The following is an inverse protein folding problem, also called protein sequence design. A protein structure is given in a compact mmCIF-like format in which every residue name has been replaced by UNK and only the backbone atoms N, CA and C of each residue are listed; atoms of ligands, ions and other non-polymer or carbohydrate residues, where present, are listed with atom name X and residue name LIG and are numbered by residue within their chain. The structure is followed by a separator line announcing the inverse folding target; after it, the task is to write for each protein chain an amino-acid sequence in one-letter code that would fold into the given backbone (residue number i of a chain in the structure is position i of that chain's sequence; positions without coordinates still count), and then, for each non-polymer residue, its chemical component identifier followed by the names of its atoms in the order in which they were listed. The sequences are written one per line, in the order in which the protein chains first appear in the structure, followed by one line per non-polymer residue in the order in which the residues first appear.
data_IF_844115921159
#
_entry.id   IF_844115921159
#
_cell.length_a   1.000
_cell.length_b   1.000
_cell.length_c   1.000
_cell.angle_alpha   90.00
_cell.angle_beta   90.00
_cell.angle_gamma   90.00
#
_symmetry.space_group_name_H-M   'P 1'
#
loop_
_entity.id
_entity.type
_entity.pdbx_description
1 polymer ?
#
# COMPACT_ATOMS: atom_id res chain seq x y z
N UNK A 1 6.73 -15.61 -14.47
CA UNK A 1 7.34 -15.95 -13.89
C UNK A 1 7.68 -16.86 -12.27
N UNK A 2 8.66 -17.60 -12.44
CA UNK A 2 8.56 -18.96 -11.18
C UNK A 2 8.28 -17.74 -9.99
N UNK A 3 7.33 -18.41 -9.53
CA UNK A 3 6.71 -18.08 -7.41
C UNK A 3 8.04 -18.55 -7.11
N UNK A 4 8.76 -17.72 -6.53
CA UNK A 4 9.67 -17.57 -5.45
C UNK A 4 9.22 -18.59 -4.01
N UNK A 5 8.22 -17.79 -4.16
CA UNK A 5 7.55 -18.61 -2.64
C UNK A 5 6.18 -19.01 -2.46
N UNK A 6 5.29 -19.25 -1.94
CA UNK A 6 4.29 -19.99 -2.14
C UNK A 6 2.84 -19.45 -1.83
N UNK A 7 3.38 -18.48 -0.84
CA UNK A 7 2.41 -17.62 0.10
C UNK A 7 2.97 -16.49 0.08
N UNK A 8 2.12 -15.19 -0.27
CA UNK A 8 2.68 -13.43 -0.49
C UNK A 8 2.93 -13.22 1.12
N UNK A 9 3.49 -12.71 1.45
CA UNK A 9 3.59 -11.68 2.67
C UNK A 9 2.43 -11.25 3.42
N UNK A 10 2.73 -11.20 4.63
CA UNK A 10 1.39 -11.46 5.81
C UNK A 10 1.15 -9.78 5.66
N UNK A 11 0.33 -9.09 4.62
CA UNK A 11 -0.48 -7.84 4.77
C UNK A 11 -1.47 -7.11 5.41
N UNK A 12 -2.09 -8.02 6.25
CA UNK A 12 -3.18 -7.94 7.42
C UNK A 12 -2.88 -7.25 8.52
N UNK A 13 -1.66 -7.50 9.54
CA UNK A 13 -0.82 -7.21 10.43
C UNK A 13 -0.92 -5.94 11.01
N UNK A 14 -0.63 -5.38 9.75
CA UNK A 14 -0.50 -3.91 9.78
C UNK A 14 -2.13 -3.01 10.15
N UNK A 15 -2.69 -3.67 8.86
CA UNK A 15 -3.95 -3.52 9.04
C UNK A 15 -4.89 -3.62 9.87
N UNK A 16 -4.47 -4.70 10.84
CA UNK A 16 -4.98 -5.08 11.85
C UNK A 16 -4.71 -4.17 13.56
N UNK A 17 -3.49 -4.03 13.40
CA UNK A 17 -2.79 -2.88 14.31
C UNK A 17 -3.83 -1.49 14.16
N UNK A 18 -3.40 -0.78 12.87
CA UNK A 18 -3.61 0.72 12.80
C UNK A 18 -5.78 0.50 13.34
N UNK A 19 -6.48 -0.94 12.51
CA UNK A 19 -8.08 -0.80 13.68
C UNK A 19 -7.90 -1.01 15.30
N UNK A 20 -7.23 -1.62 15.30
CA UNK A 20 -7.03 -1.52 16.93
C UNK A 20 -6.68 0.10 18.16
N UNK A 21 -5.75 0.48 17.19
CA UNK A 21 -5.41 1.92 17.30
C UNK A 21 -6.88 3.10 17.19
N UNK A 22 -7.42 2.74 16.20
CA UNK A 22 -8.33 3.79 15.80
C UNK A 22 -9.61 3.31 16.61
N UNK A 23 -9.96 1.79 17.24
CA UNK A 23 -10.84 1.56 18.43
C UNK A 23 -10.65 2.03 19.56
N UNK A 24 -9.14 1.85 19.51
CA UNK A 24 -9.07 2.62 21.38
C UNK A 24 -8.40 4.17 21.29
N UNK A 25 -8.45 4.70 20.25
CA UNK A 25 -8.95 6.08 20.26
C UNK A 25 -10.45 6.38 20.02
N UNK A 26 -11.25 5.92 19.63
CA UNK A 26 -12.32 5.95 19.80
C UNK A 26 -13.54 5.74 21.07
N UNK A 27 -12.99 4.72 22.08
CA UNK A 27 -13.29 4.39 22.96
C UNK A 27 -13.11 4.81 23.75
N UNK A 28 -11.84 5.51 24.33
CA UNK A 28 -11.45 6.64 24.84
C UNK A 28 -12.70 8.17 24.62
N UNK A 29 -12.36 8.89 23.79
CA UNK A 29 -13.28 9.63 23.17
C UNK A 29 -14.75 9.40 23.58
N UNK A 30 -15.46 8.05 23.48
CA UNK A 30 -16.86 7.39 23.80
C UNK A 30 -16.95 7.52 25.54
N UNK A 31 -16.00 7.36 25.84
CA UNK A 31 -16.25 6.84 27.59
C UNK A 31 -16.19 8.29 28.14
N UNK A 32 -15.02 9.46 27.31
CA UNK A 32 -15.35 10.60 27.76
C UNK A 32 -16.34 11.24 27.85
N UNK A 33 -16.99 10.81 26.18
CA UNK A 33 -18.26 11.99 26.37
C UNK A 33 -19.57 11.04 27.31
N UNK A 34 -19.74 9.91 27.36
CA UNK A 34 -20.83 9.28 28.00
C UNK A 34 -20.50 10.22 29.74
N UNK A 35 -19.47 9.94 30.37
CA UNK A 35 -18.67 10.45 31.60
C UNK A 35 -19.55 11.92 31.58
N UNK A 36 -19.28 12.86 31.00
CA UNK A 36 -19.59 14.43 30.73
C UNK A 36 -21.40 14.46 30.31
N UNK A 37 -21.74 13.83 29.58
CA UNK A 37 -23.11 13.75 29.44
C UNK A 37 -24.19 13.58 30.66
N UNK A 38 -25.28 14.83 29.94
CA UNK A 38 -26.62 14.41 30.80
C UNK A 38 -27.47 12.94 31.04
N UNK A 39 -27.88 13.33 31.96
CA UNK A 39 -28.22 11.69 32.37
C UNK A 39 -30.00 12.08 31.92
N UNK A 40 -30.50 10.96 31.69
CA UNK A 40 -31.77 10.34 30.98
C UNK A 40 -32.12 9.90 29.79
N UNK A 41 -32.95 9.24 29.31
CA UNK A 41 -33.14 8.54 28.30
C UNK A 41 -34.24 9.47 27.50
N UNK A 42 -34.50 9.11 26.23
CA UNK A 42 -35.68 10.19 25.20
C UNK A 42 -36.23 9.11 24.49
N UNK A 43 -37.04 9.51 24.70
CA UNK A 43 -38.55 8.72 23.98
C UNK A 43 -38.61 9.24 21.96
N UNK A 44 -38.79 9.25 21.76
CA UNK A 44 -39.31 10.20 19.96
C UNK A 44 -40.30 9.60 19.68
N UNK A 45 -41.15 10.22 18.94
CA UNK A 45 -42.72 10.10 18.93
C UNK A 45 -42.89 11.06 17.48
N UNK A 46 -43.29 10.42 16.51
CA UNK A 46 -44.47 10.98 15.44
C UNK A 46 -45.47 11.85 15.32
N UNK A 47 -45.94 12.62 15.31
CA UNK A 47 -47.51 13.33 15.68
C UNK A 47 -47.55 14.48 14.40
N UNK A 48 -48.57 14.04 13.82
CA UNK A 48 -48.89 14.68 12.98
C UNK A 48 -47.73 15.25 11.63
N UNK A 49 -46.91 14.08 11.50
CA UNK A 49 -45.77 14.63 10.68
C UNK A 49 -44.32 15.04 11.40
N UNK A 50 -44.45 15.57 12.45
CA UNK A 50 -44.04 16.34 13.73
C UNK A 50 -43.09 15.45 14.27
N UNK A 51 -41.46 15.30 14.46
CA UNK A 51 -41.12 15.00 15.24
C UNK A 51 -40.81 15.48 16.72
N UNK A 52 -40.70 14.83 18.23
CA UNK A 52 -41.44 15.43 18.94
C UNK A 52 -40.79 14.49 20.24
N UNK A 53 -39.77 15.11 21.11
CA UNK A 53 -38.84 14.23 22.25
C UNK A 53 -39.91 14.34 23.45
N UNK A 54 -39.76 13.31 24.23
CA UNK A 54 -39.83 12.79 25.43
C UNK A 54 -39.03 12.72 26.34
N UNK A 55 -38.60 13.46 27.26
CA UNK A 55 -37.34 12.98 28.37
C UNK A 55 -38.43 11.80 29.63
N UNK A 56 -37.36 10.87 29.37
CA UNK A 56 -37.74 9.72 30.85
C UNK A 56 -36.19 9.82 31.64
N UNK A 57 -36.93 9.80 33.22
CA UNK A 57 -35.74 9.44 34.01
C UNK A 57 -35.02 8.48 34.53
N UNK A 58 -36.43 7.13 33.98
CA UNK A 58 -35.22 5.69 34.48
C UNK A 58 -36.36 5.12 32.62
N UNK A 59 -35.73 3.74 32.20
CA UNK A 59 -36.40 2.77 32.03
C UNK A 59 -37.46 2.53 32.22
N UNK A 60 -38.27 2.71 33.48
CA UNK A 60 -39.71 2.03 34.21
C UNK A 60 -40.40 3.25 33.97
N UNK A 61 -39.76 4.38 33.66
CA UNK A 61 -41.18 5.58 32.92
C UNK A 61 -41.15 5.66 31.45
N UNK A 62 -42.51 4.94 31.04
CA UNK A 62 -42.43 4.77 29.91
C UNK A 62 -43.21 5.75 29.02
N UNK A 63 -43.62 6.88 29.93
CA UNK A 63 -44.41 7.93 29.10
C UNK A 63 -43.59 9.34 28.66
N UNK A 64 -42.76 9.69 29.73
CA UNK A 64 -42.05 10.80 29.72
C UNK A 64 -42.23 11.91 30.23
N UNK A 65 -41.79 12.92 29.80
CA UNK A 65 -42.07 14.55 29.62
C UNK A 65 -41.58 15.11 28.23
N UNK A 66 -43.04 16.08 27.98
CA UNK A 66 -42.54 16.35 26.71
C UNK A 66 -41.63 17.60 26.36
N UNK A 67 -40.56 17.66 25.88
CA UNK A 67 -39.12 18.47 25.82
C UNK A 67 -39.94 19.42 24.32
N UNK A 68 -40.06 20.41 25.00
CA UNK A 68 -40.22 21.83 23.60
C UNK A 68 -38.79 21.89 23.14
N UNK A 69 -38.82 22.29 21.71
CA UNK A 69 -38.14 22.65 20.13
C UNK A 69 -36.79 23.35 20.72
N UNK A 70 -37.15 24.45 22.10
CA UNK A 70 -35.51 24.62 23.00
C UNK A 70 -35.13 24.02 23.91
N UNK A 71 -35.01 22.74 23.80
CA UNK A 71 -34.68 21.95 24.56
C UNK A 71 -33.89 20.74 23.23
N UNK A 72 -34.53 20.88 22.27
CA UNK A 72 -33.85 20.25 21.57
C UNK A 72 -32.47 19.87 21.37
N UNK A 73 -31.26 20.73 21.60
CA UNK A 73 -30.18 20.20 21.64
C UNK A 73 -29.69 19.67 23.10
N UNK A 74 -30.87 19.45 23.87
CA UNK A 74 -30.98 18.37 25.64
C UNK A 74 -31.28 17.20 24.37
N UNK A 75 -32.44 16.71 23.64
CA UNK A 75 -32.28 15.82 23.45
C UNK A 75 -31.85 15.26 23.01
N UNK A 76 -31.33 15.89 21.54
CA UNK A 76 -29.61 14.98 20.65
C UNK A 76 -28.82 14.74 21.61
N UNK A 77 -27.98 15.57 22.65
CA UNK A 77 -27.47 15.04 23.80
C UNK A 77 -27.72 13.96 24.39
N UNK A 78 -28.73 14.13 24.96
CA UNK A 78 -29.43 12.01 25.56
C UNK A 78 -29.07 11.58 24.53
N UNK A 79 -29.79 11.41 23.68
CA UNK A 79 -29.76 10.06 22.14
C UNK A 79 -28.22 10.20 21.91
N UNK A 80 -27.57 11.06 21.88
CA UNK A 80 -26.14 10.31 21.22
C UNK A 80 -25.55 9.91 22.22
N UNK A 81 -25.90 10.12 23.89
CA UNK A 81 -25.83 9.49 25.11
C UNK A 81 -25.50 7.78 25.22
N UNK A 82 -26.94 7.82 24.37
CA UNK A 82 -27.38 6.14 24.73
C UNK A 82 -27.21 5.47 23.78
N UNK A 83 -26.65 6.25 22.28
CA UNK A 83 -25.66 5.30 21.35
C UNK A 83 -24.32 5.37 21.71
N UNK A 84 -23.85 6.58 22.59
CA UNK A 84 -22.36 6.11 22.58
C UNK A 84 -22.24 4.71 23.92
N UNK A 85 -23.17 4.96 25.20
CA UNK A 85 -23.62 3.82 25.85
C UNK A 85 -23.56 2.38 25.28
N UNK A 86 -24.07 2.30 24.14
CA UNK A 86 -24.06 0.95 23.64
C UNK A 86 -23.27 0.98 23.01
N UNK A 87 -22.68 1.56 22.05
CA UNK A 87 -21.19 1.33 21.28
C UNK A 87 -19.94 1.20 21.82
N UNK A 88 -19.90 1.55 22.99
CA UNK A 88 -18.44 1.57 24.09
C UNK A 88 -18.29 -0.23 23.97
N UNK A 89 -19.61 -1.34 24.50
CA UNK A 89 -19.35 -2.60 24.31
C UNK A 89 -19.34 -3.19 23.57
N UNK A 90 -19.79 -2.44 22.33
CA UNK A 90 -19.30 -2.80 20.96
C UNK A 90 -17.62 -2.75 20.54
N UNK A 91 -17.43 -1.68 20.90
CA UNK A 91 -16.07 -1.45 20.62
C UNK A 91 -15.15 -2.15 21.09
N UNK A 92 -15.23 -2.53 22.65
CA UNK A 92 -15.09 -3.66 23.57
C UNK A 92 -14.50 -4.98 23.16
N UNK A 93 -16.19 -5.20 22.82
CA UNK A 93 -15.76 -6.85 21.92
C UNK A 93 -15.07 -7.17 20.66
N UNK A 94 -14.81 -6.04 20.31
CA UNK A 94 -14.61 -6.16 18.91
C UNK A 94 -12.45 -5.72 19.29
N UNK A 95 -12.22 -4.69 19.92
CA UNK A 95 -11.09 -4.89 20.42
C UNK A 95 -10.48 -6.56 21.20
N UNK A 96 -11.27 -6.98 22.09
CA UNK A 96 -11.04 -7.89 22.53
C UNK A 96 -10.61 -9.12 21.63
N UNK A 97 -11.50 -9.36 20.72
CA UNK A 97 -11.38 -10.27 19.50
C UNK A 97 -10.04 -10.29 18.53
N UNK A 98 -9.93 -8.98 18.07
CA UNK A 98 -8.55 -8.06 17.22
C UNK A 98 -7.27 -8.48 18.06
N UNK A 99 -7.15 -8.28 19.31
CA UNK A 99 -6.35 -8.16 20.01
C UNK A 99 -6.21 -9.40 20.22
N UNK A 100 -6.55 -10.52 20.60
CA UNK A 100 -6.86 -12.14 21.12
C UNK A 100 -6.44 -12.90 19.50
N UNK A 101 -6.67 -12.16 18.29
CA UNK A 101 -5.97 -13.19 17.16
C UNK A 101 -4.67 -12.52 16.65
N UNK A 102 -4.54 -11.20 17.07
CA UNK A 102 -3.25 -10.89 17.02
C UNK A 102 -1.99 -11.61 17.47
N UNK A 103 -2.08 -12.01 18.55
CA UNK A 103 -1.67 -12.34 19.85
C UNK A 103 -1.50 -13.79 19.70
N UNK A 104 -2.45 -14.97 19.26
CA UNK A 104 -2.84 -16.23 18.65
C UNK A 104 -1.77 -16.52 17.60
N UNK A 105 -2.21 -15.31 16.62
CA UNK A 105 -1.55 -15.54 15.46
C UNK A 105 0.10 -15.60 15.02
N UNK A 106 0.28 -14.28 16.01
CA UNK A 106 2.12 -14.24 16.03
C UNK A 106 2.46 -15.65 17.19
N UNK A 107 2.26 -15.87 17.75
CA UNK A 107 2.07 -17.44 18.27
C UNK A 107 2.30 -18.51 17.29
N UNK A 108 1.82 -18.45 16.43
CA UNK A 108 1.71 -20.00 15.60
C UNK A 108 1.55 -19.63 14.10
N UNK A 109 2.83 -18.63 13.82
CA UNK A 109 2.70 -18.26 12.49
C UNK A 109 3.73 -19.41 11.78
N UNK A 110 3.44 -19.66 10.48
CA UNK A 110 4.15 -20.62 9.72
C UNK A 110 5.87 -20.28 10.05
N UNK A 111 6.36 -19.28 9.58
CA UNK A 111 8.01 -19.11 10.19
C UNK A 111 8.51 -19.97 11.05
N UNK A 112 7.91 -20.06 12.44
CA UNK A 112 8.11 -20.71 13.37
C UNK A 112 7.93 -22.26 12.93
N UNK A 113 7.21 -22.63 12.03
CA UNK A 113 7.38 -24.32 11.86
C UNK A 113 8.95 -24.76 10.64
N UNK A 114 9.31 -23.45 10.21
CA UNK A 114 10.80 -23.52 9.40
C UNK A 114 11.88 -23.37 10.16
N UNK A 115 11.61 -22.29 11.21
CA UNK A 115 12.84 -21.75 12.17
C UNK A 115 12.98 -22.65 13.27
N UNK A 116 12.34 -23.59 13.61
CA UNK A 116 12.21 -24.78 14.34
C UNK A 116 13.15 -26.04 13.85
N UNK A 117 13.28 -25.71 12.62
CA UNK A 117 13.84 -26.72 11.71
C UNK A 117 15.76 -27.03 12.28
N UNK A 118 16.32 -28.11 12.50
CA UNK A 118 17.70 -28.27 12.53
C UNK A 118 18.02 -27.57 11.24
N UNK A 119 19.61 -27.27 11.64
CA UNK A 119 20.28 -26.33 10.25
C UNK A 119 20.71 -26.80 8.76
N UNK A 120 20.85 -27.96 8.87
CA UNK A 120 20.53 -29.04 8.09
C UNK A 120 19.72 -29.47 7.74
N UNK A 121 18.25 -29.65 7.83
CA UNK A 121 16.90 -29.94 6.97
C UNK A 121 16.48 -28.73 7.09
N UNK A 122 16.46 -27.17 7.24
CA UNK A 122 16.74 -25.79 6.81
C UNK A 122 17.04 -25.63 5.34
N UNK A 123 17.92 -25.93 5.15
CA UNK A 123 18.97 -25.98 3.41
C UNK A 123 18.21 -26.99 2.56
N UNK A 124 18.31 -27.40 2.95
CA UNK A 124 17.01 -28.97 2.05
C UNK A 124 15.78 -28.51 2.17
N UNK A 125 15.21 -27.89 2.98
CA UNK A 125 13.96 -27.81 2.40
C UNK A 125 13.24 -26.44 2.32
N UNK A 126 12.53 -26.32 0.72
CA UNK A 126 11.87 -25.15 0.59
C UNK A 126 10.91 -24.66 1.18
N UNK A 127 10.97 -23.09 1.80
CA UNK A 127 9.93 -22.72 3.04
C UNK A 127 8.53 -22.08 1.80
N UNK A 128 7.90 -22.12 2.91
CA UNK A 128 6.13 -21.77 1.97
C UNK A 128 6.29 -19.94 1.72
N UNK A 129 7.24 -19.40 2.55
CA UNK A 129 7.34 -18.20 2.67
C UNK A 129 9.03 -17.85 3.25
N UNK A 130 9.66 -17.27 2.12
CA UNK A 130 10.93 -16.62 2.15
C UNK A 130 11.33 -15.30 3.28
N UNK A 131 12.65 -15.14 4.11
CA UNK A 131 12.65 -13.38 4.91
C UNK A 131 12.73 -12.57 3.74
N UNK A 132 12.11 -11.31 4.11
CA UNK A 132 12.62 -10.27 3.14
C UNK A 132 14.30 -10.64 2.63
N UNK A 133 14.99 -10.84 3.65
CA UNK A 133 16.83 -10.91 2.77
C UNK A 133 16.79 -11.93 2.16
N UNK A 134 16.39 -12.99 2.23
CA UNK A 134 16.44 -14.54 1.04
C UNK A 134 15.65 -14.33 0.15
N UNK A 135 14.13 -13.46 -0.23
CA UNK A 135 13.56 -13.27 -1.27
C UNK A 135 14.22 -12.41 -1.98
N UNK A 136 14.69 -11.30 -1.47
CA UNK A 136 15.68 -10.00 -1.98
C UNK A 136 16.56 -11.08 -2.92
N UNK A 137 17.35 -12.06 -2.22
CA UNK A 137 18.93 -12.67 -2.84
C UNK A 137 18.47 -12.91 -4.03
N UNK A 138 17.73 -14.36 -3.59
CA UNK A 138 16.63 -15.16 -4.86
C UNK A 138 16.35 -14.69 -5.77
N UNK A 139 16.31 -13.46 -5.86
CA UNK A 139 15.25 -12.23 -7.34
C UNK A 139 16.74 -11.55 -7.38
N UNK A 140 17.85 -11.56 -6.65
CA UNK A 140 18.89 -10.74 -6.98
C UNK A 140 19.88 -11.78 -8.27
N UNK A 141 19.46 -13.15 -7.55
CA UNK A 141 20.48 -13.61 -8.31
C UNK A 141 20.02 -14.08 -9.75
N UNK A 142 18.71 -13.81 -10.45
CA UNK A 142 18.46 -13.64 -11.88
C UNK A 142 19.34 -13.08 -12.74
N UNK A 143 20.10 -13.46 -13.73
CA UNK A 143 20.65 -13.50 -14.44
C UNK A 143 20.08 -12.62 -15.77
N UNK A 144 20.29 -12.04 -16.24
CA UNK A 144 19.81 -11.05 -17.66
C UNK A 144 20.77 -10.26 -18.58
N UNK A 145 20.32 -10.34 -19.65
CA UNK A 145 21.62 -9.05 -20.72
C UNK A 145 21.02 -8.07 -21.02
N UNK A 146 21.98 -7.03 -20.30
CA UNK A 146 21.52 -5.81 -19.99
C UNK A 146 21.85 -5.09 -21.98
N UNK A 147 21.28 -4.07 -22.06
CA UNK A 147 22.13 -3.63 -23.65
C UNK A 147 23.65 -3.14 -23.62
N UNK A 148 23.96 -3.30 -24.60
CA UNK A 148 25.22 -2.60 -24.59
C UNK A 148 25.28 -1.04 -24.57
N UNK A 149 26.04 -0.51 -23.20
CA UNK A 149 26.66 1.17 -23.65
C UNK A 149 27.57 1.45 -24.81
N UNK A 150 26.71 2.22 -25.72
CA UNK A 150 28.33 2.77 -26.66
C UNK A 150 29.11 3.58 -25.69
N UNK A 151 30.81 3.28 -26.51
CA UNK A 151 31.34 3.73 -25.87
C UNK A 151 31.67 5.64 -25.66
N UNK A 152 30.20 6.51 -26.34
CA UNK A 152 30.04 7.96 -26.38
C UNK A 152 29.46 8.00 -25.23
N UNK A 153 29.16 7.55 -24.62
CA UNK A 153 27.98 7.75 -22.96
C UNK A 153 29.41 7.80 -22.48
N UNK A 154 29.01 8.84 -21.15
CA UNK A 154 29.58 9.14 -20.34
C UNK A 154 29.84 7.84 -19.34
N UNK A 155 30.88 7.62 -18.85
CA UNK A 155 31.29 6.42 -17.89
C UNK A 155 31.12 7.10 -16.34
N UNK A 156 29.87 6.70 -16.16
CA UNK A 156 28.82 6.94 -14.65
C UNK A 156 28.80 5.58 -14.37
N UNK A 157 29.10 5.20 -12.58
CA UNK A 157 29.04 4.21 -12.14
C UNK A 157 28.51 4.10 -10.83
N UNK A 158 27.46 3.40 -10.30
CA UNK A 158 26.44 3.57 -9.56
C UNK A 158 27.72 3.15 -8.47
N UNK A 159 26.60 3.18 -7.08
CA UNK A 159 27.44 2.78 -5.91
C UNK A 159 27.34 1.03 -5.68
N UNK A 160 27.02 0.66 -6.88
CA UNK A 160 26.55 -1.02 -6.46
C UNK A 160 27.50 -1.19 -7.92
N UNK A 161 28.35 -0.30 -8.66
CA UNK A 161 29.11 -1.42 -9.54
C UNK A 161 28.83 -1.23 -10.77
N UNK A 162 27.41 -0.56 -11.00
CA UNK A 162 26.80 -0.45 -12.75
C UNK A 162 27.18 0.84 -13.31
N UNK A 163 27.51 0.70 -14.22
CA UNK A 163 27.54 1.92 -15.34
C UNK A 163 25.96 1.97 -15.99
N UNK A 164 25.84 3.23 -15.88
CA UNK A 164 24.95 3.82 -16.46
C UNK A 164 24.76 4.58 -17.54
N UNK A 165 23.49 5.20 -18.02
CA UNK A 165 23.78 5.99 -19.33
C UNK A 165 23.37 7.11 -19.00
N UNK A 166 22.66 7.74 -17.66
CA UNK A 166 22.02 9.65 -17.26
C UNK A 166 22.69 9.22 -16.08
N UNK A 167 22.81 11.09 -15.91
CA UNK A 167 22.61 11.41 -14.16
C UNK A 167 21.54 11.19 -13.60
N UNK A 168 20.66 11.24 -14.06
CA UNK A 168 19.30 11.12 -13.37
C UNK A 168 19.16 9.43 -12.89
N UNK A 169 19.50 8.66 -13.98
CA UNK A 169 19.56 7.17 -13.63
C UNK A 169 20.61 6.77 -12.35
N UNK A 170 21.38 7.24 -12.30
CA UNK A 170 22.71 7.67 -11.00
C UNK A 170 21.64 8.07 -10.14
N UNK A 171 21.80 8.77 -9.76
CA UNK A 171 20.72 9.79 -8.70
C UNK A 171 19.72 8.93 -8.28
N UNK A 172 18.37 8.22 -8.95
CA UNK A 172 17.98 7.31 -8.68
C UNK A 172 18.76 5.72 -8.28
N UNK A 173 19.33 5.36 -9.21
CA UNK A 173 20.27 3.98 -8.53
C UNK A 173 20.75 4.09 -7.33
N UNK A 174 21.48 5.12 -6.81
CA UNK A 174 21.89 5.70 -5.13
C UNK A 174 21.18 5.95 -4.65
N UNK A 175 19.75 6.65 -5.09
CA UNK A 175 18.68 6.49 -3.78
C UNK A 175 17.68 5.35 -3.30
N UNK A 176 17.92 4.52 -4.85
CA UNK A 176 17.44 2.81 -4.28
C UNK A 176 18.21 2.22 -3.27
N UNK A 177 19.58 2.63 -3.68
CA UNK A 177 20.42 1.80 -2.93
C UNK A 177 20.16 2.46 -1.18
N UNK A 178 20.17 3.70 -1.09
CA UNK A 178 20.15 4.67 -0.34
C UNK A 178 19.17 4.04 0.87
N UNK A 179 17.82 3.74 -0.11
CA UNK A 179 16.77 3.41 0.85
C UNK A 179 16.66 1.61 1.33
N UNK A 180 17.88 0.85 0.71
CA UNK A 180 17.44 -0.57 0.98
C UNK A 180 16.95 -1.21 -0.25
N UNK A 181 16.54 -0.73 -0.88
CA UNK A 181 15.51 -1.30 -1.92
C UNK A 181 15.86 -2.10 -3.07
N UNK A 182 16.29 -3.33 -2.96
CA UNK A 182 16.37 -3.94 -4.31
C UNK A 182 16.15 -3.62 -5.94
N UNK A 183 16.86 -3.29 -6.73
CA UNK A 183 16.79 -3.49 -8.06
C UNK A 183 17.57 -3.98 -9.11
N UNK A 184 17.17 -4.49 -10.35
CA UNK A 184 17.61 -5.05 -11.61
C UNK A 184 17.91 -3.61 -12.55
N UNK A 185 19.14 -3.36 -12.88
CA UNK A 185 19.11 -2.13 -13.88
C UNK A 185 18.61 -2.54 -15.02
N UNK A 186 18.04 -1.88 -16.07
CA UNK A 186 17.78 -2.28 -17.47
C UNK A 186 17.11 -3.75 -17.60
N UNK A 187 16.30 -4.12 -16.99
CA UNK A 187 16.25 -5.94 -16.73
C UNK A 187 15.15 -5.58 -17.89
N UNK A 188 15.18 -6.86 -18.88
CA UNK A 188 14.05 -7.16 -20.11
C UNK A 188 13.02 -7.09 -19.64
N UNK A 189 11.95 -6.76 -20.36
CA UNK A 189 10.70 -7.01 -20.20
C UNK A 189 10.17 -7.46 -21.46
N UNK A 190 9.48 -8.99 -21.58
CA UNK A 190 8.83 -9.47 -22.82
C UNK A 190 7.66 -8.55 -22.68
N UNK A 191 7.68 -7.88 -23.83
CA UNK A 191 5.94 -7.01 -24.05
C UNK A 191 5.80 -7.69 -25.67
N UNK A 192 4.23 -7.75 -25.98
CA UNK A 192 3.39 -8.10 -27.07
C UNK A 192 3.43 -7.12 -27.79
N UNK A 193 3.79 -6.55 -28.63
CA UNK A 193 3.43 -5.18 -29.27
C UNK A 193 1.99 -5.24 -30.47
N UNK A 194 1.06 -6.42 -30.00
CA UNK A 194 -0.24 -6.25 -31.26
C UNK A 194 -1.16 -7.03 -29.82
N UNK A 195 -0.79 -6.81 -28.49
CA UNK A 195 -1.67 -6.94 -27.47
C UNK A 195 -3.25 -6.11 -27.21
N UNK A 196 -3.29 -5.22 -28.62
CA UNK A 196 -4.37 -4.30 -28.43
C UNK A 196 -5.85 -5.04 -29.16
N UNK A 197 -5.49 -6.81 -29.96
CA UNK A 197 -6.90 -7.12 -31.14
C UNK A 197 -6.35 -8.61 -30.19
N UNK A 198 -7.49 -9.07 -28.69
CA UNK A 198 -7.86 -10.52 -28.34
C UNK A 198 -7.66 -11.18 -29.56
N UNK A 199 -8.68 -10.93 -30.53
CA UNK A 199 -9.47 -11.49 -31.36
C UNK A 199 -8.24 -12.48 -32.56
N UNK A 200 -7.14 -11.89 -32.94
CA UNK A 200 -6.51 -11.66 -33.61
C UNK A 200 -5.22 -11.67 -32.98
N UNK A 201 -4.21 -12.84 -32.81
CA UNK A 201 -2.91 -12.78 -32.17
C UNK A 201 -2.09 -12.73 -33.03
N UNK A 202 -1.57 -11.85 -33.30
CA UNK A 202 -0.04 -11.58 -33.94
C UNK A 202 0.61 -11.73 -33.13
N UNK A 203 1.75 -12.59 -32.89
CA UNK A 203 3.09 -12.76 -31.46
C UNK A 203 4.16 -12.06 -31.81
N UNK A 204 3.87 -10.81 -32.43
CA UNK A 204 5.22 -9.76 -32.57
C UNK A 204 5.45 -9.36 -30.87
N UNK A 205 6.61 -9.95 -30.25
CA UNK A 205 7.28 -9.47 -29.15
C UNK A 205 8.44 -8.10 -29.70
N UNK A 206 8.83 -7.95 -28.66
CA UNK A 206 9.53 -6.68 -28.18
C UNK A 206 10.16 -7.00 -27.38
N UNK A 207 11.32 -6.66 -26.61
CA UNK A 207 12.11 -6.57 -25.77
C UNK A 207 12.34 -4.58 -24.85
N UNK A 208 11.25 -4.60 -23.94
CA UNK A 208 11.48 -3.08 -23.28
C UNK A 208 11.96 -3.20 -22.26
N UNK A 209 12.83 -2.70 -21.99
CA UNK A 209 14.16 -2.41 -21.10
C UNK A 209 13.80 -1.15 -20.19
N UNK A 210 12.64 -1.04 -19.04
CA UNK A 210 12.85 -0.17 -18.04
C UNK A 210 14.15 0.67 -17.47
N UNK A 211 14.25 1.31 -16.75
CA UNK A 211 15.60 1.91 -16.37
C UNK A 211 15.94 1.08 -15.22
N UNK A 212 14.53 1.42 -14.39
CA UNK A 212 15.09 0.08 -12.48
C UNK A 212 13.91 -0.81 -13.37
N UNK A 213 13.85 -2.26 -12.85
CA UNK A 213 12.78 -3.15 -12.32
C UNK A 213 13.10 -3.18 -10.85
N UNK A 214 12.50 -2.32 -9.70
CA UNK A 214 12.28 -2.24 -8.43
C UNK A 214 11.24 -3.23 -7.70
N UNK A 215 11.72 -3.55 -6.42
CA UNK A 215 11.09 -4.61 -5.63
C UNK A 215 10.13 -4.32 -4.24
N UNK A 216 8.95 -4.31 -4.25
CA UNK A 216 9.17 -3.60 -3.08
C UNK A 216 9.20 -5.16 -2.13
N UNK A 217 9.92 -5.07 -1.24
CA UNK A 217 10.32 -6.27 -0.67
C UNK A 217 8.89 -6.62 0.65
N UNK A 218 8.45 -5.50 1.26
CA UNK A 218 6.82 -6.13 2.11
C UNK A 218 5.77 -6.72 1.35
N UNK A 219 5.41 -6.50 0.21
CA UNK A 219 4.75 -6.72 -0.59
C UNK A 219 4.92 -7.89 -1.37
N UNK A 220 6.62 -8.17 -2.10
CA UNK A 220 7.09 -8.92 -2.81
C UNK A 220 6.65 -8.25 -4.34
N UNK A 221 5.99 -7.49 -4.43
CA UNK A 221 5.67 -6.37 -5.97
C UNK A 221 6.79 -5.92 -6.39
N UNK A 222 6.71 -6.36 -7.80
CA UNK A 222 7.79 -5.66 -8.72
C UNK A 222 7.09 -4.64 -9.14
N UNK A 223 8.14 -3.30 -9.79
CA UNK A 223 7.78 -2.72 -10.39
C UNK A 223 8.48 -2.23 -11.44
N UNK A 224 8.38 -1.85 -12.70
CA UNK A 224 9.10 -1.63 -13.51
C UNK A 224 9.13 0.83 -13.18
N UNK A 225 10.51 1.26 -13.31
CA UNK A 225 10.61 2.54 -13.19
C UNK A 225 11.29 2.83 -14.21
N UNK A 226 10.91 4.10 -15.49
CA UNK A 226 10.48 4.31 -16.53
C UNK A 226 11.33 6.48 -16.39
N UNK A 227 12.17 6.86 -16.41
CA UNK A 227 12.31 7.55 -16.45
C UNK A 227 12.73 8.98 -17.74
N UNK A 228 11.96 9.83 -18.25
CA UNK A 228 11.65 10.29 -19.03
C UNK A 228 12.31 11.82 -18.97
N UNK A 229 13.99 11.74 -19.46
CA UNK A 229 14.79 13.08 -19.16
C UNK A 229 14.66 13.92 -20.01
N UNK A 230 13.64 13.94 -21.25
CA UNK A 230 13.64 15.11 -22.55
C UNK A 230 12.42 15.46 -22.91
N UNK A 231 11.20 15.44 -22.03
CA UNK A 231 10.54 15.92 -21.94
C UNK A 231 9.92 17.26 -22.58
N UNK A 232 10.69 18.36 -23.15
CA UNK A 232 10.75 19.39 -23.79
C UNK A 232 10.53 19.34 -24.84
N UNK A 233 11.60 18.48 -25.76
CA UNK A 233 11.56 17.56 -26.69
C UNK A 233 10.15 16.96 -27.69
N UNK A 234 9.56 17.73 -28.36
CA UNK A 234 8.17 17.06 -28.83
C UNK A 234 8.73 15.63 -29.39
N UNK A 235 9.84 15.22 -30.44
CA UNK A 235 9.58 14.42 -30.94
C UNK A 235 9.86 12.99 -29.41
N UNK A 236 10.61 13.27 -28.86
CA UNK A 236 10.65 12.57 -27.57
C UNK A 236 9.84 12.22 -26.99
N UNK A 237 8.87 13.06 -26.27
CA UNK A 237 7.51 13.25 -25.83
C UNK A 237 6.49 12.41 -26.51
N UNK A 238 6.60 12.41 -28.20
CA UNK A 238 5.38 11.36 -28.41
C UNK A 238 5.94 9.64 -28.31
N UNK A 239 7.24 9.82 -28.86
CA UNK A 239 7.87 8.34 -28.58
C UNK A 239 7.58 8.03 -27.09
N UNK A 240 7.86 8.92 -26.03
CA UNK A 240 7.29 8.76 -24.46
C UNK A 240 6.30 8.30 -24.58
N UNK A 241 5.00 8.91 -25.09
CA UNK A 241 3.72 8.26 -25.20
C UNK A 241 3.54 6.91 -25.87
N UNK A 242 3.78 6.72 -26.81
CA UNK A 242 3.92 5.31 -27.40
C UNK A 242 4.44 4.61 -26.78
N UNK A 243 5.83 4.67 -26.27
CA UNK A 243 6.53 3.34 -25.10
C UNK A 243 5.06 3.65 -23.90
N UNK A 244 4.92 4.52 -23.01
CA UNK A 244 3.58 4.38 -22.02
C UNK A 244 2.80 3.49 -22.31
N UNK A 245 2.25 3.78 -23.24
CA UNK A 245 1.09 3.01 -23.80
C UNK A 245 1.56 1.42 -24.17
N UNK A 246 2.35 1.54 -24.70
CA UNK A 246 2.92 -0.50 -25.04
C UNK A 246 2.90 -0.38 -23.49
N UNK A 247 3.65 0.06 -22.74
CA UNK A 247 3.72 -0.44 -21.05
C UNK A 247 2.23 -1.14 -20.70
N UNK A 248 1.35 0.01 -20.93
CA UNK A 248 -0.33 -0.16 -20.14
C UNK A 248 -1.06 -1.40 -21.23
N UNK A 249 -0.62 -1.52 -22.61
CA UNK A 249 -0.98 -2.71 -23.08
C UNK A 249 -0.57 -4.41 -23.07
N UNK A 250 0.50 -4.27 -21.97
CA UNK A 250 0.71 -5.32 -21.25
C UNK A 250 1.10 -5.25 -20.19
N UNK A 251 -0.69 -4.25 -19.59
CA UNK A 251 -0.53 -4.93 -18.08
C UNK A 251 0.32 -4.14 -17.50
N UNK A 252 1.22 -2.84 -17.35
CA UNK A 252 2.18 -2.67 -16.78
C UNK A 252 1.17 -0.71 -16.82
N UNK A 253 0.66 -0.46 -15.91
CA UNK A 253 0.04 0.74 -15.56
C UNK A 253 0.62 1.33 -14.57
N UNK A 254 0.74 2.67 -14.91
CA UNK A 254 1.23 3.92 -13.71
C UNK A 254 0.19 3.84 -12.73
N UNK A 255 1.23 3.84 -11.41
CA UNK A 255 0.70 3.74 -10.05
C UNK A 255 0.54 2.51 -9.66
N UNK A 256 0.05 1.57 -10.39
CA UNK A 256 0.16 -0.05 -9.97
C UNK A 256 1.51 -1.00 -9.88
N UNK A 257 2.15 -0.79 -11.17
CA UNK A 257 3.25 -1.79 -11.34
C UNK A 257 4.22 -0.83 -11.93
N UNK A 258 4.13 0.12 -12.64
CA UNK A 258 4.69 0.91 -13.56
C UNK A 258 5.20 2.42 -12.57
N UNK A 259 6.22 2.81 -12.54
CA UNK A 259 6.75 3.99 -11.71
C UNK A 259 7.11 4.88 -12.94
N UNK A 260 6.66 6.30 -13.17
CA UNK A 260 7.60 7.16 -14.20
C UNK A 260 7.49 8.34 -13.89
N UNK A 261 9.10 8.56 -13.99
CA UNK A 261 9.44 10.19 -13.36
C UNK A 261 9.88 11.04 -15.18
N UNK A 262 9.51 11.75 -14.49
CA UNK A 262 9.80 13.04 -16.12
C UNK A 262 10.62 14.41 -15.57
N UNK A 263 11.38 14.51 -16.37
CA UNK A 263 11.62 15.54 -16.10
C UNK A 263 12.11 16.34 -17.67
N UNK A 264 12.25 18.24 -17.39
CA UNK A 264 12.44 18.94 -18.82
C UNK A 264 13.97 19.80 -18.40
N UNK A 265 14.04 20.33 -19.00
CA UNK A 265 15.66 21.97 -19.08
C UNK A 265 15.16 22.49 -17.92
N UNK A 266 13.06 22.83 -17.49
CA UNK A 266 13.10 23.96 -16.87
C UNK A 266 12.75 23.34 -15.14
N UNK A 267 12.56 21.80 -15.42
CA UNK A 267 11.49 21.54 -14.32
C UNK A 267 12.55 19.69 -13.75
N UNK A 268 14.26 20.05 -13.76
CA UNK A 268 14.97 18.98 -13.62
C UNK A 268 14.06 17.83 -11.83
N UNK A 269 14.45 16.64 -12.41
CA UNK A 269 14.45 15.52 -11.44
C UNK A 269 15.24 15.92 -9.55
N UNK A 270 13.84 16.31 -9.21
CA UNK A 270 13.63 16.44 -8.01
C UNK A 270 14.12 15.44 -6.95
N UNK A 271 15.20 15.18 -5.74
CA UNK A 271 15.47 14.21 -5.16
C UNK A 271 14.47 14.63 -3.52
N UNK A 272 13.83 14.84 -3.12
CA UNK A 272 12.81 14.89 -2.80
C UNK A 272 11.71 14.43 -3.47
N UNK A 273 11.19 14.38 -4.28
CA UNK A 273 10.41 13.62 -5.12
C UNK A 273 10.40 12.18 -4.86
N UNK A 274 11.82 12.33 -5.67
CA UNK A 274 12.43 10.75 -6.20
C UNK A 274 12.24 9.77 -4.34
N UNK A 275 12.89 10.44 -2.87
CA UNK A 275 12.58 9.86 -2.26
C UNK A 275 10.89 9.71 -1.89
N UNK A 276 9.87 10.60 -1.56
CA UNK A 276 8.73 10.11 -1.56
C UNK A 276 7.97 9.17 -2.86
N UNK A 277 8.67 8.86 -3.80
CA UNK A 277 8.28 7.73 -5.14
C UNK A 277 8.78 6.50 -4.66
N UNK A 278 9.98 6.32 -3.76
CA UNK A 278 11.00 5.41 -3.25
C UNK A 278 10.09 4.61 -1.96
N UNK A 279 9.40 5.74 -1.13
CA UNK A 279 8.37 5.74 0.27
C UNK A 279 7.01 5.13 -0.64
N UNK A 280 6.58 5.45 -1.43
CA UNK A 280 5.00 5.49 -1.66
C UNK A 280 5.12 3.91 -2.18
N UNK A 281 5.85 3.93 -3.33
CA UNK A 281 5.69 1.93 -3.81
C UNK A 281 6.75 0.90 -3.40
N UNK A 282 7.44 1.48 -2.89
CA UNK A 282 8.55 0.57 -2.88
C UNK A 282 8.97 -0.04 -1.56
N UNK A 283 8.58 1.29 -0.67
CA UNK A 283 8.65 0.66 1.17
C UNK A 283 7.34 0.38 1.49
#
# INVERSE_FOLDING_TARGET
MKKLENLAPEQFLPALERRIVELEQALKSKQAAVRNAPSGLVRIVIRKGHLQFYKRESAADIQGKYMPRSQDALAHSLIQNDYDAKVIPAIEDELRYLKQFAKTYCNKNLDKVYNKLASPRREIVRPLTLTDQQYAAEWLKVEYRKKKIPPEVPVLFTENGEQVRSKSELIIANSLKAAGVPYRYEFPLLMDKNARDPDFPDYDFCKLHPDFYCLNLKTRREFAWEHFGMMDDPSYACRAAEKIQLYQENGFFPGKNLIITMETTKAPLSSKILKNIIKTYLL
#
